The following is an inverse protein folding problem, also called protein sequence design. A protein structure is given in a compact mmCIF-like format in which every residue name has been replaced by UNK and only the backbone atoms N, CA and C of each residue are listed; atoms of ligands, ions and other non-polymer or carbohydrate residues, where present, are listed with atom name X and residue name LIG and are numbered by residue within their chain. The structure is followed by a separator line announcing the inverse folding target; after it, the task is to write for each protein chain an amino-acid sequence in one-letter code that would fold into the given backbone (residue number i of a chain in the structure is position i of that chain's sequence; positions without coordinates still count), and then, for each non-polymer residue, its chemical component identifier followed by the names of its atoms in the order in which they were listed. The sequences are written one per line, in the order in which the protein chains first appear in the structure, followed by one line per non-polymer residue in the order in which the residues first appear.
data_IF_786723010807
#
_entry.id   IF_786723010807
#
_cell.length_a   1.000
_cell.length_b   1.000
_cell.length_c   1.000
_cell.angle_alpha   90.00
_cell.angle_beta   90.00
_cell.angle_gamma   90.00
#
_symmetry.space_group_name_H-M   'P 1'
#
loop_
_entity.id
_entity.type
_entity.pdbx_description
1 polymer ?
#
# COMPACT_ATOMS: atom_id res chain seq x y z
N UNK A 1 59.14 33.56 -10.23
CA UNK A 1 58.69 32.54 -10.15
C UNK A 1 57.53 32.11 -10.11
N UNK A 2 56.78 31.64 -10.88
CA UNK A 2 56.67 29.87 -11.17
C UNK A 2 55.68 30.28 -9.60
N UNK A 3 54.33 28.84 -9.48
CA UNK A 3 53.46 28.56 -10.54
C UNK A 3 52.23 27.93 -10.19
N UNK A 4 51.50 28.30 -10.36
CA UNK A 4 49.78 27.19 -9.89
C UNK A 4 49.52 26.49 -9.07
N UNK A 5 48.50 27.52 -8.42
CA UNK A 5 47.60 27.01 -7.46
C UNK A 5 46.39 26.28 -7.95
N UNK A 6 46.81 24.69 -8.16
CA UNK A 6 46.03 23.88 -8.40
C UNK A 6 44.44 23.67 -7.65
N UNK A 7 43.66 24.53 -7.66
CA UNK A 7 42.23 24.76 -6.75
C UNK A 7 41.63 23.27 -7.64
N UNK A 8 41.72 22.27 -7.36
CA UNK A 8 40.49 20.89 -7.62
C UNK A 8 39.56 21.76 -6.82
N UNK A 9 38.45 21.73 -7.57
CA UNK A 9 37.07 21.57 -7.33
C UNK A 9 36.70 20.33 -7.15
N UNK A 10 36.85 19.84 -6.02
CA UNK A 10 36.13 18.71 -5.87
C UNK A 10 34.71 19.16 -5.33
N UNK A 11 33.80 18.67 -6.85
CA UNK A 11 32.22 18.73 -7.59
C UNK A 11 32.33 17.86 -6.02
N UNK A 12 30.47 18.25 -6.22
CA UNK A 12 29.65 18.16 -5.40
C UNK A 12 29.69 16.20 -5.49
N UNK A 13 29.92 15.48 -4.95
CA UNK A 13 29.57 14.33 -4.64
C UNK A 13 28.01 13.65 -5.19
N UNK A 14 27.84 13.82 -5.82
CA UNK A 14 26.50 13.33 -6.14
C UNK A 14 26.07 11.80 -5.29
N UNK A 15 25.14 12.01 -4.48
CA UNK A 15 25.00 10.84 -3.55
C UNK A 15 24.92 9.22 -3.81
N UNK A 16 25.26 8.59 -3.84
CA UNK A 16 24.90 7.38 -4.46
C UNK A 16 23.68 7.24 -4.85
N UNK A 17 22.82 7.08 -5.84
CA UNK A 17 21.15 7.13 -5.48
C UNK A 17 21.15 5.56 -4.76
N UNK A 18 20.34 5.83 -3.59
CA UNK A 18 20.29 4.32 -2.95
C UNK A 18 19.51 3.80 -3.82
N UNK A 19 19.79 2.49 -3.58
CA UNK A 19 19.08 1.59 -4.46
C UNK A 19 17.50 1.34 -4.58
N UNK A 20 16.78 1.12 -5.16
CA UNK A 20 15.60 1.52 -5.61
C UNK A 20 15.35 -0.47 -5.08
N UNK A 21 15.49 -0.54 -4.39
CA UNK A 21 15.42 -2.16 -3.67
C UNK A 21 14.21 -2.19 -2.16
N UNK A 22 14.38 -1.05 -1.88
CA UNK A 22 13.62 -0.62 -0.60
C UNK A 22 12.16 -0.98 -0.79
N UNK A 23 11.56 -0.04 -1.99
CA UNK A 23 10.40 0.05 -2.25
C UNK A 23 9.53 -0.95 -2.49
N UNK A 24 10.63 -2.37 -3.07
CA UNK A 24 9.74 -3.81 -3.62
C UNK A 24 9.05 -4.34 -2.08
N UNK A 25 10.33 -4.39 -1.18
CA UNK A 25 10.35 -4.97 0.28
C UNK A 25 9.08 -4.52 1.31
N UNK A 26 8.93 -3.03 0.71
CA UNK A 26 8.43 -2.61 1.31
C UNK A 26 6.56 -2.58 0.45
N UNK A 27 6.66 -3.03 -0.78
CA UNK A 27 5.89 -3.31 -1.02
C UNK A 27 5.01 -4.91 -1.12
N UNK A 28 5.98 -6.02 -0.53
CA UNK A 28 5.74 -7.27 0.56
C UNK A 28 5.51 -7.15 1.66
N UNK A 29 5.77 -6.06 2.25
CA UNK A 29 5.43 -5.73 3.94
C UNK A 29 4.32 -5.00 3.82
N UNK A 30 3.61 -4.30 2.59
CA UNK A 30 2.55 -3.36 2.79
C UNK A 30 1.46 -4.59 1.73
N UNK A 31 2.10 -5.74 1.48
CA UNK A 31 0.66 -6.87 0.67
C UNK A 31 -0.22 -7.37 1.83
N UNK A 32 0.05 -6.97 3.18
CA UNK A 32 -1.06 -7.47 4.47
C UNK A 32 -1.41 -6.53 5.34
N UNK A 33 -2.30 -6.05 4.58
CA UNK A 33 -3.51 -5.64 5.68
C UNK A 33 -4.25 -6.93 5.34
N UNK A 34 -4.18 -7.69 6.48
CA UNK A 34 -4.66 -8.83 6.87
C UNK A 34 -6.24 -8.57 7.15
N UNK A 35 -7.06 -8.74 5.80
CA UNK A 35 -8.66 -8.81 5.77
C UNK A 35 -8.89 -10.02 6.00
N UNK A 36 -9.38 -11.09 6.81
CA UNK A 36 -10.52 -11.91 6.02
C UNK A 36 -11.45 -11.80 5.97
N UNK A 37 -12.21 -12.63 5.07
CA UNK A 37 -13.67 -12.67 4.56
C UNK A 37 -14.01 -14.17 4.57
N UNK A 38 -15.41 -14.04 4.57
CA UNK A 38 -16.13 -14.88 4.32
C UNK A 38 -17.62 -14.57 3.60
N UNK A 39 -17.82 -15.26 2.40
CA UNK A 39 -19.49 -15.45 1.90
C UNK A 39 -19.95 -16.50 2.13
N UNK A 40 -21.04 -16.41 2.00
CA UNK A 40 -22.23 -17.56 1.85
C UNK A 40 -22.65 -17.95 0.77
N UNK A 41 -23.28 -19.24 0.38
CA UNK A 41 -23.84 -19.91 -0.69
C UNK A 41 -24.71 -19.02 -2.07
N UNK A 42 -25.10 -17.79 -1.14
CA UNK A 42 -26.25 -16.45 -1.80
C UNK A 42 -25.15 -15.41 -2.21
N UNK A 43 -23.81 -15.36 -2.23
CA UNK A 43 -23.03 -14.37 -2.26
C UNK A 43 -22.67 -13.36 -1.33
N UNK A 44 -23.26 -13.33 0.13
CA UNK A 44 -23.43 -12.62 0.99
C UNK A 44 -22.16 -12.49 1.48
N UNK A 45 -21.58 -11.05 2.22
CA UNK A 45 -20.25 -10.95 2.73
C UNK A 45 -21.24 -11.49 4.72
N UNK A 46 -20.55 -12.51 5.25
CA UNK A 46 -21.29 -13.08 6.20
C UNK A 46 -19.77 -12.64 7.58
N UNK A 47 -18.64 -12.36 6.94
CA UNK A 47 -17.57 -11.96 7.91
C UNK A 47 -16.76 -11.43 6.89
N UNK A 48 -16.12 -10.17 7.90
CA UNK A 48 -15.13 -9.03 7.50
C UNK A 48 -14.54 -9.12 8.80
N UNK A 49 -12.82 -9.28 9.04
CA UNK A 49 -12.06 -9.09 10.14
C UNK A 49 -11.05 -9.01 9.67
N UNK A 50 -10.63 -7.37 10.43
CA UNK A 50 -8.95 -6.92 10.51
C UNK A 50 -8.04 -7.70 11.11
N UNK A 51 -7.19 -8.18 10.45
CA UNK A 51 -5.95 -9.45 11.18
C UNK A 51 -4.51 -8.25 11.60
N UNK A 52 -4.36 -7.47 10.57
CA UNK A 52 -3.45 -6.71 10.51
C UNK A 52 -3.98 -5.31 10.49
N UNK A 53 -3.61 -4.42 11.39
CA UNK A 53 -4.15 -3.19 11.13
C UNK A 53 -3.15 -1.71 10.86
N UNK A 54 -3.20 -1.35 9.64
CA UNK A 54 -2.07 -0.40 9.69
C UNK A 54 -1.96 0.59 10.84
N UNK A 55 -2.77 0.50 11.78
CA UNK A 55 -2.52 2.09 12.60
C UNK A 55 -3.48 3.31 12.11
N UNK A 56 -4.21 3.40 11.24
CA UNK A 56 -5.42 4.35 10.52
C UNK A 56 -6.53 3.61 10.37
N UNK A 57 -7.68 4.06 11.21
CA UNK A 57 -8.74 3.47 11.57
C UNK A 57 -9.93 3.49 10.17
N UNK A 58 -9.69 4.14 9.22
CA UNK A 58 -10.28 4.53 8.15
C UNK A 58 -9.78 3.42 6.86
N UNK A 59 -8.29 3.38 6.62
CA UNK A 59 -7.19 2.75 5.88
C UNK A 59 -7.95 1.08 6.58
N UNK A 60 -8.01 1.02 7.80
CA UNK A 60 -8.29 -0.74 8.04
C UNK A 60 -9.58 -0.74 8.10
N UNK A 61 -10.61 -0.25 7.96
CA UNK A 61 -12.00 -0.53 7.15
C UNK A 61 -11.87 -0.51 5.63
N UNK A 62 -11.42 0.15 5.17
CA UNK A 62 -11.17 -0.05 3.22
C UNK A 62 -11.49 -1.22 2.90
N UNK A 63 -11.00 -2.01 3.58
CA UNK A 63 -11.16 -3.78 2.80
C UNK A 63 -12.78 -4.22 3.20
N UNK A 64 -13.17 -3.89 4.35
CA UNK A 64 -14.11 -4.43 4.55
C UNK A 64 -15.72 -3.63 3.96
N UNK A 65 -15.30 -1.87 3.65
CA UNK A 65 -16.07 -1.45 2.76
C UNK A 65 -16.11 -1.93 1.55
N UNK A 66 -15.29 -2.40 0.63
CA UNK A 66 -15.23 -2.82 -0.42
C UNK A 66 -14.85 -4.30 -0.70
N UNK A 67 -15.49 -5.02 0.66
CA UNK A 67 -15.96 -6.30 0.68
C UNK A 67 -17.51 -6.32 0.96
N UNK A 68 -18.36 -5.34 1.09
CA UNK A 68 -19.81 -4.87 0.96
C UNK A 68 -19.83 -4.63 -0.14
N UNK A 69 -19.37 -4.04 -0.98
CA UNK A 69 -19.77 -2.98 -1.86
C UNK A 69 -19.56 -4.08 -3.33
N UNK A 70 -18.32 -5.38 -3.27
CA UNK A 70 -18.18 -6.43 -3.77
C UNK A 70 -19.30 -7.03 -4.17
N UNK A 71 -19.71 -7.47 -2.53
CA UNK A 71 -20.79 -8.73 -2.22
C UNK A 71 -21.74 -8.70 -2.78
N UNK A 72 -22.53 -6.56 -2.68
CA UNK A 72 -23.92 -6.54 -3.08
C UNK A 72 -23.87 -6.92 -4.74
N UNK A 73 -23.02 -7.42 -5.90
CA UNK A 73 -22.50 -8.28 -6.87
C UNK A 73 -23.43 -9.31 -6.81
N UNK A 74 -23.47 -9.92 -5.39
CA UNK A 74 -23.65 -11.39 -5.78
C UNK A 74 -22.79 -12.49 -6.18
N UNK A 75 -21.15 -12.48 -6.04
CA UNK A 75 -20.50 -13.15 -6.43
C UNK A 75 -20.77 -14.71 -5.79
N UNK A 76 -20.34 -15.72 -7.30
CA UNK A 76 -20.77 -16.81 -7.33
C UNK A 76 -19.82 -17.62 -6.17
N UNK A 77 -18.73 -17.17 -5.86
CA UNK A 77 -17.63 -18.01 -5.12
C UNK A 77 -16.23 -16.75 -4.46
N UNK A 78 -15.47 -17.54 -3.72
CA UNK A 78 -14.70 -16.44 -2.99
C UNK A 78 -13.57 -16.18 -3.99
N UNK A 79 -13.25 -16.29 -4.95
CA UNK A 79 -12.44 -15.99 -6.21
C UNK A 79 -13.26 -14.88 -6.94
N UNK A 80 -14.37 -14.77 -7.16
CA UNK A 80 -15.14 -13.53 -7.69
C UNK A 80 -15.26 -12.51 -6.97
N UNK A 81 -15.60 -12.99 -5.38
CA UNK A 81 -15.39 -11.85 -4.36
C UNK A 81 -13.82 -10.89 -4.07
N UNK A 82 -12.48 -11.74 -4.55
CA UNK A 82 -11.51 -11.50 -4.11
C UNK A 82 -10.93 -10.56 -5.61
N UNK A 83 -11.65 -10.90 -7.18
CA UNK A 83 -11.10 -10.51 -8.05
C UNK A 83 -11.65 -8.72 -8.26
N UNK A 84 -12.95 -8.30 -7.21
CA UNK A 84 -13.24 -7.51 -7.36
C UNK A 84 -13.00 -6.51 -6.37
N UNK A 85 -12.15 -7.29 -4.93
CA UNK A 85 -11.58 -6.60 -4.52
C UNK A 85 -10.37 -6.17 -5.03
N UNK A 86 -9.64 -6.75 -5.23
CA UNK A 86 -8.32 -6.59 -5.85
C UNK A 86 -8.23 -5.33 -6.88
N UNK A 87 -9.19 -4.89 -7.88
CA UNK A 87 -9.37 -4.53 -8.55
C UNK A 87 -9.16 -2.75 -7.78
N UNK A 88 -9.65 -2.75 -6.54
CA UNK A 88 -9.68 -1.58 -5.56
C UNK A 88 -8.23 -1.48 -4.62
N UNK A 89 -7.32 -1.94 -5.49
CA UNK A 89 -5.71 -2.18 -4.71
C UNK A 89 -5.46 -0.41 -5.28
N UNK A 90 -5.36 -0.22 -6.15
CA UNK A 90 -4.72 1.19 -6.59
C UNK A 90 -5.18 2.69 -5.44
N UNK A 91 -6.91 2.05 -5.44
CA UNK A 91 -7.47 3.35 -4.46
C UNK A 91 -6.78 2.75 -3.26
N UNK A 92 -6.61 1.92 -2.94
CA UNK A 92 -5.99 2.02 -0.90
C UNK A 92 -4.39 2.03 -1.21
N UNK A 93 -3.75 1.79 -2.09
CA UNK A 93 -1.92 2.18 -2.13
C UNK A 93 -2.23 4.10 -2.37
N UNK A 94 -3.09 4.68 -2.74
CA UNK A 94 -2.80 5.94 -3.02
C UNK A 94 -3.39 6.47 -1.09
N UNK A 95 -4.32 6.64 -0.63
CA UNK A 95 -4.86 6.23 0.55
C UNK A 95 -3.52 6.07 1.47
N UNK A 96 -3.20 5.09 1.55
CA UNK A 96 -1.73 4.75 2.61
C UNK A 96 -0.86 5.88 2.24
N UNK A 97 -0.67 6.14 1.03
CA UNK A 97 0.50 7.24 0.77
C UNK A 97 0.40 8.73 0.97
N UNK A 98 -0.88 9.23 0.64
CA UNK A 98 -1.53 10.02 1.52
C UNK A 98 -1.41 10.47 3.07
N UNK A 99 -1.72 9.08 3.37
CA UNK A 99 -1.91 9.13 5.36
C UNK A 99 -0.49 9.14 6.01
N UNK A 100 0.59 8.43 5.01
CA UNK A 100 2.03 8.57 5.41
C UNK A 100 2.65 9.99 5.44
N UNK A 101 2.38 10.44 4.42
CA UNK A 101 2.67 11.59 3.61
C UNK A 101 2.08 12.90 4.89
N UNK A 102 1.27 13.03 5.15
CA UNK A 102 0.79 14.08 6.47
C UNK A 102 1.30 13.49 7.72
N UNK A 103 1.46 12.41 8.59
CA UNK A 103 2.24 11.90 9.64
C UNK A 103 3.75 12.39 9.14
N UNK A 104 4.81 12.39 8.14
CA UNK A 104 5.97 12.94 7.67
C UNK A 104 5.90 14.34 8.56
N UNK A 105 5.32 15.15 8.11
CA UNK A 105 5.10 16.72 7.88
C UNK A 105 4.90 17.26 9.73
N UNK A 106 4.34 16.78 10.15
CA UNK A 106 3.58 16.32 11.77
C UNK A 106 4.43 16.02 12.48
#
# INVERSE_FOLDING_TARGET
MMLALALQLAGPAVPPEEPIEDIVVLGERLKRVGVSMKIDRKGRLRMCRVIHSVGDAELDRFWCDAGVACAATKPKDAAALTACIEARKDEYLERVIAMRSTKRQN
#
